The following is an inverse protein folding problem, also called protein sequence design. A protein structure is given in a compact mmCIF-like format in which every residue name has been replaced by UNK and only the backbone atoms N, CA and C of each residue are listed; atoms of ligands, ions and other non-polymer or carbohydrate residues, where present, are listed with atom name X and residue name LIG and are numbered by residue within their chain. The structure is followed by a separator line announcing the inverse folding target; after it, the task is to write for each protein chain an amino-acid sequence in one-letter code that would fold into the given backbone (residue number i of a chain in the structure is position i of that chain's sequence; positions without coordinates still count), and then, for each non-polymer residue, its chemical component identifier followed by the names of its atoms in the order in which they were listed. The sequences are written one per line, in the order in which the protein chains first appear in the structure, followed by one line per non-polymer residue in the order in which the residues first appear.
data_IF_868873282122
#
_entry.id   IF_868873282122
#
_cell.length_a   1.000
_cell.length_b   1.000
_cell.length_c   1.000
_cell.angle_alpha   90.00
_cell.angle_beta   90.00
_cell.angle_gamma   90.00
#
_symmetry.space_group_name_H-M   'P 1'
#
loop_
_entity.id
_entity.type
_entity.pdbx_description
1 polymer ?
#
# COMPACT_ATOMS: atom_id res chain seq x y z
N UNK A 1 -7.73 19.03 5.13
CA UNK A 1 -6.56 18.29 6.33
C UNK A 1 -5.98 17.95 4.94
N UNK A 2 -4.34 17.41 5.28
CA UNK A 2 -3.23 17.36 4.50
C UNK A 2 -2.58 16.45 5.57
N UNK A 3 -3.22 14.76 5.33
CA UNK A 3 -2.48 14.09 6.21
C UNK A 3 -0.84 14.35 6.07
N UNK A 4 0.28 14.62 6.77
CA UNK A 4 1.28 14.53 6.78
C UNK A 4 2.43 13.09 6.26
N UNK A 5 1.40 12.03 6.58
CA UNK A 5 1.41 10.59 5.63
C UNK A 5 0.91 10.56 4.19
N UNK A 6 1.96 10.36 3.13
CA UNK A 6 1.37 10.15 1.86
C UNK A 6 0.21 8.89 1.31
N UNK A 7 -0.62 9.07 2.02
CA UNK A 7 -2.11 7.83 1.90
C UNK A 7 -2.81 8.89 1.09
N UNK A 8 -3.31 7.94 0.00
CA UNK A 8 -4.44 8.28 -1.29
C UNK A 8 -4.64 7.01 -1.09
N UNK A 9 -5.60 6.82 -1.95
CA UNK A 9 -6.15 5.91 -2.53
C UNK A 9 -5.88 4.84 -3.46
N UNK A 10 -5.74 3.49 -2.96
CA UNK A 10 -4.86 2.16 -3.16
C UNK A 10 -5.36 1.48 -3.93
N UNK A 11 -4.87 1.25 -5.18
CA UNK A 11 -5.41 -0.31 -5.77
C UNK A 11 -4.22 -1.22 -5.33
N UNK A 12 -5.01 -2.54 -5.22
CA UNK A 12 -4.73 -3.49 -4.53
C UNK A 12 -5.13 -4.89 -5.22
N UNK A 13 -4.27 -5.30 -5.14
CA UNK A 13 -4.30 -7.01 -6.20
C UNK A 13 -3.28 -7.71 -5.89
N UNK A 14 -4.51 -9.03 -5.05
CA UNK A 14 -3.71 -10.25 -4.38
C UNK A 14 -4.17 -11.51 -4.81
N UNK A 15 -3.02 -12.36 -5.13
CA UNK A 15 -3.23 -13.41 -5.59
C UNK A 15 -2.69 -14.81 -4.27
N UNK A 16 -3.18 -15.76 -4.46
CA UNK A 16 -2.90 -16.77 -3.68
C UNK A 16 -3.08 -18.30 -4.38
N UNK A 17 -2.09 -18.96 -3.24
CA UNK A 17 -2.63 -20.79 -3.97
C UNK A 17 -2.16 -21.18 -2.36
N UNK A 18 -2.81 -22.17 -2.09
CA UNK A 18 -2.97 -22.93 -0.93
C UNK A 18 -3.08 -24.57 -1.67
N UNK A 19 -1.66 -24.99 -1.09
CA UNK A 19 -1.73 -26.87 -1.03
C UNK A 19 -1.60 -27.81 0.10
N UNK A 20 -2.03 -28.56 -0.24
CA UNK A 20 -2.21 -29.84 0.72
C UNK A 20 -1.31 -30.21 0.66
N UNK A 21 -0.11 -30.74 1.59
CA UNK A 21 1.17 -30.98 1.60
C UNK A 21 0.69 -32.93 1.88
N UNK A 22 -0.31 -32.86 3.34
CA UNK A 22 -0.40 -34.06 3.55
C UNK A 22 -2.13 -33.83 4.14
N UNK A 23 -2.41 -35.19 4.40
CA UNK A 23 -3.84 -34.92 5.86
C UNK A 23 -4.30 -34.11 6.50
N UNK A 24 -2.58 -33.36 6.90
CA UNK A 24 -2.57 -32.97 8.49
C UNK A 24 -1.56 -31.11 7.78
N UNK A 25 -1.19 -31.03 6.77
CA UNK A 25 -0.18 -30.53 6.46
C UNK A 25 -0.70 -29.44 5.39
N UNK A 26 -0.53 -28.39 5.52
CA UNK A 26 -1.18 -27.34 4.21
C UNK A 26 0.02 -25.97 4.44
N UNK A 27 0.21 -25.86 2.81
CA UNK A 27 1.05 -24.49 2.70
C UNK A 27 0.64 -23.20 2.15
N UNK A 28 0.62 -22.30 2.28
CA UNK A 28 0.05 -21.24 1.36
C UNK A 28 0.96 -20.08 1.19
N UNK A 29 0.48 -20.41 -0.59
CA UNK A 29 1.84 -18.80 -0.73
C UNK A 29 0.76 -17.84 -1.31
N UNK A 30 1.69 -16.33 -0.83
CA UNK A 30 0.58 -15.62 -1.30
C UNK A 30 1.17 -14.05 -2.01
N UNK A 31 0.72 -13.49 -3.12
CA UNK A 31 1.38 -12.13 -3.02
C UNK A 31 0.36 -10.91 -3.30
N UNK A 32 0.63 -9.83 -2.61
CA UNK A 32 -0.12 -8.83 -2.95
C UNK A 32 0.52 -7.45 -3.48
N UNK A 33 0.30 -7.10 -4.65
CA UNK A 33 0.66 -5.94 -5.17
C UNK A 33 -0.55 -4.39 -4.76
N UNK A 34 -0.02 -3.62 -4.23
CA UNK A 34 -0.14 -2.64 -4.33
C UNK A 34 0.15 -1.28 -4.87
N UNK A 35 -0.47 -0.53 -5.69
CA UNK A 35 -0.72 1.03 -6.10
C UNK A 35 -1.10 2.10 -5.62
N UNK A 36 -0.62 3.03 -4.95
CA UNK A 36 -1.53 4.45 -4.59
C UNK A 36 -1.35 5.20 -6.29
N UNK A 37 -2.56 5.67 -6.55
CA UNK A 37 -2.86 6.57 -7.23
C UNK A 37 -1.65 7.35 -7.32
N UNK A 38 -1.21 8.20 -8.44
CA UNK A 38 -0.23 9.71 -8.15
C UNK A 38 -0.66 10.55 -7.56
N UNK A 39 -0.58 11.34 -6.07
CA UNK A 39 -0.59 12.13 -5.42
C UNK A 39 0.40 13.22 -5.67
N UNK A 40 -0.32 14.42 -6.12
CA UNK A 40 0.76 15.77 -5.65
C UNK A 40 1.28 16.05 -4.09
N UNK A 41 2.25 16.20 -3.59
CA UNK A 41 2.31 16.55 -2.64
C UNK A 41 3.16 17.83 -1.99
N UNK A 42 3.50 18.05 -0.92
CA UNK A 42 4.23 19.50 -0.84
C UNK A 42 4.96 19.27 0.14
N UNK A 43 5.86 19.79 0.18
CA UNK A 43 7.44 19.66 1.81
C UNK A 43 7.01 21.28 2.36
N UNK A 44 6.51 21.81 1.98
CA UNK A 44 5.77 23.02 2.87
C UNK A 44 4.44 23.45 2.98
N UNK A 45 3.86 23.96 3.86
CA UNK A 45 2.86 24.83 4.30
C UNK A 45 2.11 25.57 3.64
N UNK A 46 0.83 26.07 3.74
CA UNK A 46 0.29 27.31 3.58
C UNK A 46 1.00 28.12 4.74
N UNK A 47 1.57 29.81 4.63
CA UNK A 47 1.86 30.68 5.22
C UNK A 47 0.41 30.67 6.04
N UNK A 48 0.67 31.21 7.53
CA UNK A 48 -0.54 31.68 8.68
C UNK A 48 -1.29 32.29 7.64
N UNK A 49 -2.88 31.94 8.00
CA UNK A 49 -3.87 32.73 6.99
C UNK A 49 -4.24 32.91 5.30
N UNK A 50 -3.12 32.09 5.03
CA UNK A 50 -3.14 31.63 3.24
C UNK A 50 -3.92 30.34 3.47
N UNK A 51 -4.80 30.42 1.86
CA UNK A 51 -5.28 29.00 1.92
C UNK A 51 -4.18 28.18 1.19
N UNK A 52 -4.39 26.60 1.55
CA UNK A 52 -3.51 26.31 0.83
C UNK A 52 -4.15 26.08 -1.04
N UNK A 53 -3.11 26.46 -2.01
CA UNK A 53 -3.43 26.24 -3.33
C UNK A 53 -2.47 25.17 -3.82
N UNK A 54 -2.95 24.61 -4.85
CA UNK A 54 -2.62 23.66 -5.68
C UNK A 54 -1.29 24.02 -6.35
N UNK A 55 -0.64 25.14 -6.46
CA UNK A 55 0.12 25.81 -6.89
C UNK A 55 1.37 25.69 -5.72
N UNK A 56 1.45 25.47 -4.65
CA UNK A 56 2.22 25.12 -3.55
C UNK A 56 2.77 23.60 -3.35
N UNK A 57 2.28 22.57 -4.07
CA UNK A 57 2.61 21.51 -4.36
C UNK A 57 4.09 21.76 -5.23
N UNK A 58 4.97 20.63 -4.65
CA UNK A 58 6.58 20.86 -4.95
C UNK A 58 6.98 19.39 -5.78
N UNK A 59 5.81 18.35 -6.20
CA UNK A 59 6.56 17.31 -6.65
C UNK A 59 5.40 16.09 -6.64
N UNK A 60 5.19 15.10 -7.10
CA UNK A 60 4.58 13.91 -7.38
C UNK A 60 5.56 12.44 -6.37
N UNK A 61 3.84 12.15 -5.55
CA UNK A 61 4.24 11.06 -5.02
C UNK A 61 3.79 9.73 -5.14
N UNK A 62 4.82 8.50 -6.08
CA UNK A 62 4.47 7.70 -6.52
C UNK A 62 4.45 6.23 -5.21
N UNK A 63 3.55 5.77 -4.83
CA UNK A 63 3.89 4.66 -3.80
C UNK A 63 3.45 3.10 -4.74
N UNK A 64 4.29 2.03 -4.88
CA UNK A 64 3.96 1.03 -4.60
C UNK A 64 4.52 0.01 -3.88
N UNK A 65 3.96 -1.52 -3.64
CA UNK A 65 4.59 -2.03 -2.74
C UNK A 65 4.47 -3.69 -3.25
N UNK A 66 5.50 -4.76 -2.96
CA UNK A 66 4.75 -6.07 -3.12
C UNK A 66 4.92 -6.41 -1.37
N UNK A 67 4.06 -7.21 -2.08
CA UNK A 67 4.25 -8.03 -0.30
C UNK A 67 4.39 -9.34 -0.67
N UNK A 68 4.57 -10.45 0.29
CA UNK A 68 5.05 -12.05 -0.53
C UNK A 68 4.46 -12.49 1.25
N UNK A 69 3.67 -13.56 0.90
CA UNK A 69 3.19 -14.02 2.25
C UNK A 69 3.41 -15.66 1.84
N UNK A 70 4.24 -16.52 3.26
CA UNK A 70 4.27 -17.52 3.17
C UNK A 70 3.68 -18.19 4.40
N UNK A 71 2.90 -19.25 4.73
CA UNK A 71 2.74 -19.59 5.81
C UNK A 71 2.14 -21.43 5.69
N UNK A 72 2.58 -22.01 6.76
CA UNK A 72 2.58 -23.53 6.81
C UNK A 72 1.37 -23.67 8.29
N UNK A 73 0.54 -24.45 7.76
CA UNK A 73 -0.71 -25.12 8.86
C UNK A 73 -0.69 -26.18 9.06
N UNK A 74 -0.26 -26.84 10.23
CA UNK A 74 -0.11 -28.22 10.84
C UNK A 74 -1.62 -28.88 11.72
N UNK A 75 -2.26 -29.44 10.90
CA UNK A 75 -3.68 -30.12 11.96
C UNK A 75 -3.40 -31.43 12.77
N UNK A 76 -3.35 -31.35 14.17
CA UNK A 76 -3.33 -32.46 14.79
C UNK A 76 -4.42 -33.43 14.91
#
# INVERSE_FOLDING_TARGET
MTPLLPEGNRNEFTAGATVNLSRGLTADLAYQFIRQNDRRGRTREALFNQPATTGLNNGLYNFHAHLFGVSLGYAF
#
